data_IF_232178648593
#
_entry.id   IF_232178648593
#
_cell.length_a   1.000
_cell.length_b   1.000
_cell.length_c   1.000
_cell.angle_alpha   90.00
_cell.angle_beta   90.00
_cell.angle_gamma   90.00
#
_symmetry.space_group_name_H-M   'P 1'
#
loop_
_entity.id
_entity.type
_entity.pdbx_description
1 polymer ?
#
# COMPACT_ATOMS: atom_id res chain seq x y z
N UNK A 1 4.48 -15.60 -7.89
CA UNK A 1 5.19 -14.35 -7.61
C UNK A 1 6.40 -15.07 -6.37
N UNK A 2 7.20 -16.79 -6.69
CA UNK A 2 8.19 -16.93 -6.07
C UNK A 2 8.43 -18.20 -6.57
N UNK A 3 7.47 -19.02 -7.67
CA UNK A 3 8.48 -19.95 -8.92
C UNK A 3 9.91 -19.67 -9.44
N UNK A 4 9.94 -18.36 -9.97
CA UNK A 4 11.28 -17.84 -10.82
C UNK A 4 12.35 -17.92 -9.58
N UNK A 5 12.06 -17.05 -8.44
CA UNK A 5 13.51 -17.55 -7.48
C UNK A 5 13.42 -18.87 -7.14
N UNK A 6 12.82 -19.34 -7.01
CA UNK A 6 12.87 -21.40 -6.66
C UNK A 6 13.61 -21.61 -7.83
N UNK A 7 12.85 -21.61 -8.97
CA UNK A 7 13.98 -22.04 -10.11
C UNK A 7 15.13 -21.89 -10.16
N UNK A 8 15.53 -20.56 -10.00
CA UNK A 8 16.93 -19.94 -10.04
C UNK A 8 17.85 -20.69 -8.99
N UNK A 9 17.61 -20.90 -7.78
CA UNK A 9 18.18 -21.67 -6.57
C UNK A 9 18.22 -23.44 -7.33
N UNK A 10 16.87 -24.17 -7.94
CA UNK A 10 17.23 -25.19 -8.05
C UNK A 10 18.35 -25.16 -9.44
N UNK A 11 18.11 -24.45 -10.71
CA UNK A 11 18.87 -24.73 -11.16
C UNK A 11 20.60 -24.41 -11.04
N UNK A 12 20.84 -23.27 -9.99
CA UNK A 12 22.18 -23.11 -8.88
C UNK A 12 23.14 -24.80 -8.64
N UNK A 13 21.66 -25.40 -7.73
CA UNK A 13 22.12 -26.27 -7.34
C UNK A 13 22.15 -27.83 -8.11
N UNK A 14 21.54 -27.97 -9.37
CA UNK A 14 21.63 -28.88 -10.09
C UNK A 14 22.70 -28.68 -11.25
N UNK A 15 23.49 -27.76 -12.05
CA UNK A 15 24.08 -27.26 -12.50
C UNK A 15 25.29 -27.34 -12.18
N UNK A 16 25.68 -28.93 -12.12
CA UNK A 16 27.16 -29.30 -11.76
C UNK A 16 27.94 -29.34 -12.83
N UNK A 17 29.38 -28.67 -13.22
CA UNK A 17 30.35 -28.19 -12.45
C UNK A 17 30.34 -26.91 -12.14
N UNK A 18 30.96 -26.87 -10.94
CA UNK A 18 31.05 -25.04 -10.19
C UNK A 18 32.62 -24.70 -11.06
N UNK A 19 31.66 -23.29 -11.67
CA UNK A 19 32.17 -22.92 -12.81
C UNK A 19 32.50 -21.77 -13.09
N UNK A 20 32.44 -20.51 -14.14
CA UNK A 20 31.68 -19.35 -14.31
C UNK A 20 30.26 -19.35 -14.53
N UNK A 21 29.57 -20.54 -14.87
CA UNK A 21 28.55 -19.99 -14.80
C UNK A 21 27.50 -20.28 -13.38
N UNK A 22 27.82 -20.81 -12.20
CA UNK A 22 27.62 -20.56 -11.36
C UNK A 22 26.98 -19.29 -10.91
N UNK A 23 28.12 -18.24 -10.88
CA UNK A 23 28.17 -17.17 -10.85
C UNK A 23 27.06 -16.54 -12.17
N UNK A 24 26.99 -16.44 -13.24
CA UNK A 24 26.15 -16.29 -13.88
C UNK A 24 24.84 -16.85 -13.32
N UNK A 25 24.39 -17.80 -12.60
CA UNK A 25 23.01 -18.30 -12.37
C UNK A 25 22.70 -17.57 -10.59
N UNK A 26 23.97 -17.37 -9.88
CA UNK A 26 23.78 -16.40 -8.84
C UNK A 26 23.79 -15.33 -9.06
N UNK A 27 24.05 -14.34 -10.19
CA UNK A 27 23.76 -13.20 -10.00
C UNK A 27 22.56 -12.87 -10.74
N UNK A 28 22.00 -14.09 -11.70
CA UNK A 28 20.70 -14.18 -12.04
C UNK A 28 19.40 -13.77 -11.15
N UNK A 29 19.87 -14.80 -10.14
CA UNK A 29 19.05 -15.19 -9.02
C UNK A 29 18.99 -13.71 -8.09
N UNK A 30 19.62 -12.63 -7.78
CA UNK A 30 19.96 -12.35 -7.20
C UNK A 30 19.10 -10.41 -7.79
N UNK A 31 19.40 -10.43 -9.52
CA UNK A 31 19.10 -9.19 -9.95
C UNK A 31 17.85 -9.29 -10.56
N UNK A 32 17.35 -10.75 -11.01
CA UNK A 32 16.27 -11.00 -11.90
C UNK A 32 14.77 -10.35 -11.15
N UNK A 33 14.85 -10.59 -9.35
CA UNK A 33 13.65 -9.93 -8.81
C UNK A 33 13.41 -8.64 -8.67
N UNK A 34 14.85 -7.93 -8.67
CA UNK A 34 14.72 -6.10 -8.71
C UNK A 34 14.44 -5.71 -10.41
N UNK A 35 14.66 -6.46 -11.31
CA UNK A 35 14.29 -6.04 -12.47
C UNK A 35 12.80 -6.40 -12.49
N UNK A 36 12.20 -7.19 -12.19
CA UNK A 36 11.02 -7.83 -12.21
C UNK A 36 10.13 -6.83 -11.18
N UNK A 37 10.09 -6.22 -10.58
CA UNK A 37 9.88 -5.19 -9.74
C UNK A 37 9.82 -4.14 -10.46
N UNK A 38 10.75 -3.31 -11.23
CA UNK A 38 11.16 -2.66 -11.83
C UNK A 38 10.00 -2.61 -13.39
N UNK A 39 10.06 -3.71 -14.03
CA UNK A 39 8.83 -4.02 -15.74
C UNK A 39 7.78 -3.70 -14.60
N UNK A 40 7.05 -4.24 -13.89
CA UNK A 40 5.97 -4.57 -13.24
C UNK A 40 5.42 -3.02 -12.43
N UNK A 41 6.50 -2.54 -12.34
CA UNK A 41 6.18 -0.87 -11.60
C UNK A 41 6.24 0.09 -12.68
N UNK A 42 6.79 0.24 -13.52
CA UNK A 42 7.41 1.24 -14.46
C UNK A 42 6.36 1.00 -15.95
N UNK A 43 5.50 0.03 -15.86
CA UNK A 43 4.77 -0.29 -16.56
C UNK A 43 2.95 0.19 -16.56
N UNK A 44 3.23 -0.08 -14.56
CA UNK A 44 1.53 0.10 -13.72
C UNK A 44 1.11 1.57 -13.81
N UNK A 45 2.09 2.79 -14.47
CA UNK A 45 1.49 4.02 -13.94
C UNK A 45 0.15 4.61 -15.55
N UNK A 46 -0.09 3.42 -16.27
CA UNK A 46 -0.90 3.46 -18.15
C UNK A 46 -1.98 2.99 -17.70
N UNK A 47 -2.84 2.12 -16.80
CA UNK A 47 -4.08 2.03 -16.55
C UNK A 47 -4.56 2.86 -15.06
N UNK A 48 -5.25 3.62 -15.60
CA UNK A 48 -6.30 4.81 -14.57
C UNK A 48 -7.20 3.72 -13.47
N UNK A 49 -6.38 3.64 -12.58
CA UNK A 49 -7.29 2.40 -11.40
C UNK A 49 -8.30 3.28 -11.22
N UNK A 50 -9.68 2.64 -11.92
CA UNK A 50 -10.63 3.31 -11.44
C UNK A 50 -10.69 2.96 -9.93
N UNK A 51 -10.98 4.90 -9.32
CA UNK A 51 -10.89 4.27 -7.90
C UNK A 51 -12.16 3.68 -7.08
N UNK A 52 -11.62 2.58 -6.93
CA UNK A 52 -13.02 1.81 -6.18
C UNK A 52 -13.67 2.67 -5.01
N UNK A 53 -14.77 2.98 -4.80
CA UNK A 53 -15.52 3.87 -3.93
C UNK A 53 -15.29 2.85 -2.10
N UNK A 54 -14.68 3.19 -1.37
CA UNK A 54 -15.14 2.33 -0.37
C UNK A 54 -16.67 2.38 -0.04
N UNK A 55 -16.72 1.42 -0.04
CA UNK A 55 -17.88 0.26 0.62
C UNK A 55 -18.60 1.09 1.87
N UNK A 56 -19.56 1.60 1.29
CA UNK A 56 -20.06 2.52 2.95
C UNK A 56 -20.48 1.46 3.73
N UNK A 57 -20.00 0.51 4.37
CA UNK A 57 -20.80 -0.34 5.44
C UNK A 57 -21.26 0.90 6.42
N UNK A 58 -21.98 1.02 6.61
CA UNK A 58 -22.88 1.87 7.64
C UNK A 58 -23.69 0.36 8.27
N UNK A 59 -23.36 0.40 9.55
CA UNK A 59 -23.58 -0.62 10.20
C UNK A 59 -25.01 -0.58 10.58
N UNK A 60 -25.93 -1.71 10.39
CA UNK A 60 -27.07 -1.57 10.34
C UNK A 60 -27.64 -1.25 11.56
N UNK A 61 -28.81 0.02 11.78
CA UNK A 61 -29.46 0.72 12.46
C UNK A 61 -29.91 -0.73 13.50
N UNK A 62 -29.16 -0.69 14.71
CA UNK A 62 -29.95 -1.19 15.84
C UNK A 62 -31.47 -0.96 15.97
N UNK A 63 -32.11 -1.72 16.58
CA UNK A 63 -33.82 -1.64 16.88
C UNK A 63 -34.50 -0.85 17.14
N UNK A 64 -34.92 0.53 16.70
CA UNK A 64 -35.09 1.79 17.55
C UNK A 64 -35.92 1.05 18.71
N UNK A 65 -34.89 1.66 19.59
CA UNK A 65 -35.52 1.77 20.97
C UNK A 65 -36.76 2.84 21.07
N UNK A 66 -37.95 2.84 21.85
CA UNK A 66 -38.72 3.43 22.35
C UNK A 66 -38.54 5.39 22.25
N UNK A 67 -39.53 5.80 21.53
CA UNK A 67 -39.18 7.29 21.82
C UNK A 67 -39.31 7.90 23.02
N UNK A 68 -38.04 9.26 23.36
CA UNK A 68 -38.15 9.21 24.41
C UNK A 68 -39.12 10.44 25.60
N UNK A 69 -38.83 10.59 27.01
CA UNK A 69 -39.14 11.66 27.77
C UNK A 69 -38.57 13.22 27.24
N UNK A 70 -38.73 14.20 28.24
CA UNK A 70 -38.30 15.49 27.52
C UNK A 70 -36.98 16.01 28.01
N UNK A 71 -36.18 16.52 27.32
CA UNK A 71 -34.88 16.45 27.12
C UNK A 71 -34.37 17.83 28.56
N UNK A 72 -33.08 17.54 29.25
CA UNK A 72 -32.51 18.60 29.32
C UNK A 72 -31.27 18.52 27.57
N UNK A 73 -30.92 19.35 26.98
CA UNK A 73 -29.93 19.60 25.81
C UNK A 73 -28.46 18.94 26.05
N UNK A 74 -28.28 17.87 26.02
CA UNK A 74 -26.86 18.07 26.08
C UNK A 74 -26.27 18.16 25.05
N UNK A 75 -25.72 19.42 24.55
CA UNK A 75 -24.55 20.35 23.66
C UNK A 75 -23.22 19.95 23.78
N UNK A 76 -22.87 18.73 23.05
CA UNK A 76 -21.50 18.34 22.76
C UNK A 76 -21.16 19.72 21.50
N UNK A 77 -20.67 21.11 21.82
CA UNK A 77 -20.06 21.96 20.69
C UNK A 77 -18.15 21.66 20.63
N UNK A 78 -18.34 20.56 19.12
CA UNK A 78 -16.60 20.96 18.79
C UNK A 78 -16.25 21.70 18.11
N UNK A 79 -15.23 23.00 18.30
CA UNK A 79 -15.23 23.88 17.53
C UNK A 79 -14.09 23.70 17.20
N UNK A 80 -13.09 23.52 16.04
CA UNK A 80 -12.28 23.55 15.60
C UNK A 80 -11.13 24.67 15.86
N UNK A 81 -9.34 24.20 16.18
CA UNK A 81 -8.87 25.62 16.08
C UNK A 81 -8.58 26.13 14.79
N UNK A 82 -8.48 27.14 14.06
CA UNK A 82 -7.41 27.49 12.72
C UNK A 82 -6.14 27.32 13.19
N UNK A 83 -5.15 26.44 12.33
CA UNK A 83 -4.13 26.53 12.73
C UNK A 83 -3.38 28.25 12.42
N UNK A 84 -2.81 28.37 13.47
CA UNK A 84 -1.95 29.81 13.09
C UNK A 84 -0.86 29.68 11.81
N UNK A 85 -0.65 29.80 10.81
CA UNK A 85 -0.25 30.01 9.91
C UNK A 85 1.16 30.73 10.30
N UNK A 86 2.25 30.39 10.47
CA UNK A 86 3.52 31.63 10.72
C UNK A 86 3.26 32.48 9.96
N UNK A 87 3.57 33.66 10.54
CA UNK A 87 3.95 34.62 8.94
C UNK A 87 4.87 34.68 8.27
N UNK A 88 4.86 34.38 6.80
CA UNK A 88 6.50 34.42 6.09
C UNK A 88 6.80 35.60 6.32
N UNK A 89 8.08 35.54 6.55
CA UNK A 89 8.97 37.03 6.64
C UNK A 89 9.47 37.30 5.25
N UNK A 90 8.11 37.88 4.48
CA UNK A 90 8.88 38.47 3.29
C UNK A 90 9.27 40.36 3.90
N UNK A 91 10.40 40.24 4.14
CA UNK A 91 11.18 41.54 4.35
C UNK A 91 12.83 41.04 4.39
N UNK A 92 13.18 41.88 2.97
CA UNK A 92 15.00 42.03 2.71
C UNK A 92 15.55 40.91 1.94
#
# INVERSE_FOLDING_TARGET
>A
MMGIRIACFVLMAVVHPYGWYTFVFAAGAIFLPYLAVIVANVGADVGARTAEAPERSLEASAPAAPTPAPAGPTVIRIAETPRLDAPRDDRS
#
